data_IF_619420927394
#
_entry.id   IF_619420927394
#
_cell.length_a   1.000
_cell.length_b   1.000
_cell.length_c   1.000
_cell.angle_alpha   90.00
_cell.angle_beta   90.00
_cell.angle_gamma   90.00
#
_symmetry.space_group_name_H-M   'P 1'
#
loop_
_entity.id
_entity.type
_entity.pdbx_description
1 polymer ?
#
# COMPACT_ATOMS: atom_id res chain seq x y z
N UNK A 1 11.65 21.59 8.20
CA UNK A 1 10.46 20.15 8.19
C UNK A 1 10.75 19.17 7.68
N UNK A 2 12.36 18.53 7.79
CA UNK A 2 12.70 17.73 7.31
C UNK A 2 12.08 16.35 6.87
N UNK A 3 11.60 16.13 5.73
CA UNK A 3 10.77 14.50 5.17
C UNK A 3 11.27 13.88 4.73
N UNK A 4 12.15 13.04 5.19
CA UNK A 4 13.15 12.13 5.06
C UNK A 4 12.24 11.15 4.83
N UNK A 5 12.35 10.40 3.44
CA UNK A 5 11.78 9.90 2.01
C UNK A 5 11.00 8.50 3.05
N UNK A 6 9.79 8.44 2.29
CA UNK A 6 8.58 7.52 3.21
C UNK A 6 8.80 6.48 1.84
N UNK A 7 9.13 5.69 1.83
CA UNK A 7 8.84 4.61 0.46
C UNK A 7 7.44 3.99 0.83
N UNK A 8 6.86 3.88 -0.29
CA UNK A 8 5.44 3.24 -0.60
C UNK A 8 5.96 1.73 -1.05
N UNK A 9 6.44 1.15 0.28
CA UNK A 9 6.47 -0.38 0.15
C UNK A 9 5.63 -1.46 -0.12
N UNK A 10 4.06 -1.08 -0.13
CA UNK A 10 3.08 -1.72 -0.37
C UNK A 10 2.78 -2.04 -1.60
N UNK A 11 2.75 -0.92 -2.54
CA UNK A 11 2.67 -0.94 -4.21
C UNK A 11 3.34 -1.86 -5.03
N UNK A 12 4.64 -1.22 -4.49
CA UNK A 12 5.73 -2.80 -5.53
C UNK A 12 5.41 -4.29 -5.10
N UNK A 13 5.17 -4.45 -3.16
CA UNK A 13 5.47 -5.84 -2.36
C UNK A 13 4.00 -6.36 -3.39
N UNK A 14 2.96 -5.86 -3.41
CA UNK A 14 1.66 -7.00 -3.82
C UNK A 14 1.80 -6.83 -5.09
N UNK A 15 1.96 -5.93 -6.04
CA UNK A 15 2.11 -6.27 -7.50
C UNK A 15 3.08 -7.24 -8.11
N UNK A 16 4.56 -7.37 -7.43
CA UNK A 16 5.60 -8.10 -7.59
C UNK A 16 5.16 -9.64 -7.13
N UNK A 17 5.13 -9.89 -6.02
CA UNK A 17 4.80 -11.25 -5.27
C UNK A 17 3.59 -11.86 -5.56
N UNK A 18 2.02 -11.10 -6.01
CA UNK A 18 0.88 -11.57 -7.18
C UNK A 18 1.47 -12.20 -8.01
N UNK A 19 2.02 -11.64 -8.81
CA UNK A 19 2.61 -12.44 -10.52
C UNK A 19 4.01 -13.86 -9.91
N UNK A 20 4.71 -13.95 -8.96
CA UNK A 20 5.45 -14.65 -9.00
C UNK A 20 4.86 -15.91 -8.27
N UNK A 21 3.97 -15.92 -7.38
CA UNK A 21 2.91 -17.08 -7.46
C UNK A 21 2.01 -17.58 -8.41
N UNK A 22 1.94 -16.52 -9.69
CA UNK A 22 1.34 -17.25 -10.27
C UNK A 22 2.48 -17.82 -11.70
N UNK A 23 3.38 -17.13 -11.45
CA UNK A 23 4.72 -18.03 -12.07
C UNK A 23 5.10 -19.10 -11.18
N UNK A 24 5.21 -19.61 -10.28
CA UNK A 24 6.07 -20.78 -9.49
C UNK A 24 4.98 -21.63 -9.69
N UNK A 25 3.24 -21.92 -9.82
CA UNK A 25 2.19 -22.73 -9.68
C UNK A 25 2.56 -23.32 -11.33
N UNK A 26 2.97 -23.07 -12.32
CA UNK A 26 3.10 -22.97 -13.60
C UNK A 26 4.97 -23.51 -13.79
N UNK A 27 5.79 -23.44 -12.89
CA UNK A 27 7.04 -24.46 -12.93
C UNK A 27 7.01 -25.81 -12.68
N UNK A 28 6.76 -26.83 -12.74
CA UNK A 28 7.66 -28.07 -12.94
C UNK A 28 9.44 -27.91 -12.27
N UNK A 29 10.09 -28.12 -11.21
CA UNK A 29 11.23 -28.49 -10.71
C UNK A 29 12.01 -29.08 -11.42
N UNK A 30 13.58 -28.18 -11.78
CA UNK A 30 14.87 -28.82 -12.29
C UNK A 30 15.90 -28.20 -11.41
N UNK A 31 15.84 -29.74 -10.79
CA UNK A 31 17.51 -30.00 -9.81
C UNK A 31 19.00 -28.75 -10.45
N UNK A 32 19.18 -28.00 -9.01
CA UNK A 32 20.59 -27.59 -9.35
C UNK A 32 21.62 -28.27 -8.09
N UNK A 33 22.45 -29.01 -8.59
CA UNK A 33 23.74 -29.66 -7.99
C UNK A 33 24.49 -28.47 -7.37
N UNK A 34 25.26 -28.56 -5.54
CA UNK A 34 25.97 -28.21 -5.38
C UNK A 34 27.65 -28.33 -6.11
N UNK A 35 28.16 -27.74 -5.76
CA UNK A 35 30.11 -27.98 -5.82
C UNK A 35 30.54 -26.98 -5.20
N UNK A 36 31.66 -27.36 -3.93
CA UNK A 36 32.56 -27.13 -2.71
C UNK A 36 33.06 -26.61 -3.54
N UNK A 37 33.90 -25.41 -2.88
CA UNK A 37 35.18 -24.99 -3.56
C UNK A 37 35.99 -24.76 -2.28
N UNK A 38 37.15 -25.39 -1.54
CA UNK A 38 38.06 -25.46 -0.60
C UNK A 38 39.63 -24.87 -0.58
N UNK A 39 39.56 -24.15 0.42
CA UNK A 39 40.99 -23.11 0.57
C UNK A 39 42.24 -23.17 0.04
N UNK A 40 42.71 -22.13 0.07
CA UNK A 40 44.57 -21.65 0.71
C UNK A 40 44.52 -20.52 1.35
N UNK A 41 44.96 -20.70 2.32
CA UNK A 41 45.56 -19.34 2.87
C UNK A 41 47.28 -19.95 3.18
N UNK A 42 48.69 -18.95 2.76
CA UNK A 42 49.51 -18.91 3.05
C UNK A 42 50.03 -17.98 5.04
N UNK A 43 50.49 -19.41 5.33
CA UNK A 43 50.64 -18.23 6.87
C UNK A 43 51.98 -18.01 6.62
N UNK A 44 52.40 -16.45 6.96
CA UNK A 44 53.80 -16.09 6.82
C UNK A 44 54.21 -15.96 8.48
N UNK A 45 55.12 -16.48 9.58
CA UNK A 45 55.45 -16.77 10.61
C UNK A 45 55.81 -15.25 11.07
N UNK A 46 55.47 -14.59 12.06
CA UNK A 46 56.37 -13.14 12.82
C UNK A 46 56.37 -13.39 14.38
N UNK A 47 57.18 -13.06 15.27
CA UNK A 47 58.09 -13.43 16.46
C UNK A 47 57.27 -13.53 17.54
N UNK A 48 57.83 -14.38 18.57
CA UNK A 48 57.38 -14.64 19.75
C UNK A 48 57.49 -13.29 20.97
N UNK A 49 56.55 -13.13 21.61
CA UNK A 49 56.79 -12.50 23.00
C UNK A 49 54.72 -12.77 23.55
N UNK A 50 54.40 -13.56 24.58
CA UNK A 50 53.48 -14.11 24.73
C UNK A 50 52.62 -13.26 25.63
N UNK A 51 52.58 -12.48 26.35
CA UNK A 51 52.14 -11.88 27.73
C UNK A 51 52.17 -9.81 27.57
N UNK A 52 52.42 -9.26 26.28
CA UNK A 52 52.03 -8.19 26.52
C UNK A 52 50.64 -7.48 25.49
N UNK A 53 50.58 -8.60 24.14
CA UNK A 53 49.72 -8.66 23.13
C UNK A 53 48.37 -9.10 23.44
N UNK A 54 48.22 -9.45 24.70
CA UNK A 54 46.58 -9.91 25.25
C UNK A 54 45.87 -8.78 25.36
N UNK A 55 46.52 -7.96 26.27
CA UNK A 55 46.22 -7.16 27.17
C UNK A 55 46.16 -5.58 25.88
N UNK A 56 46.72 -5.78 25.45
CA UNK A 56 46.58 -4.96 24.37
C UNK A 56 45.22 -5.23 23.15
N UNK A 57 45.08 -6.18 22.94
CA UNK A 57 44.12 -7.29 21.45
C UNK A 57 43.13 -6.98 22.13
N UNK A 58 42.85 -6.88 24.03
CA UNK A 58 41.66 -7.17 24.44
C UNK A 58 40.91 -5.50 24.65
N UNK A 59 41.91 -4.40 25.12
CA UNK A 59 41.92 -3.30 25.11
C UNK A 59 41.07 -2.59 23.66
N UNK A 60 42.11 -3.05 22.73
CA UNK A 60 41.21 -2.78 21.20
C UNK A 60 40.40 -3.24 20.86
N UNK A 61 40.20 -4.68 21.19
CA UNK A 61 38.64 -5.45 21.23
C UNK A 61 37.81 -4.84 22.06
N UNK A 62 37.75 -4.37 23.14
CA UNK A 62 36.57 -3.77 24.48
C UNK A 62 36.73 -2.44 23.98
N UNK A 63 37.57 -1.01 23.37
CA UNK A 63 37.67 -0.01 22.65
C UNK A 63 36.62 -0.03 21.07
N UNK A 64 36.93 -1.12 20.96
CA UNK A 64 35.81 -1.47 19.25
C UNK A 64 34.56 -1.86 19.69
N UNK A 65 34.89 -2.38 20.75
CA UNK A 65 33.22 -3.06 21.23
C UNK A 65 32.69 -1.97 21.55
N UNK A 66 32.95 -1.25 22.41
CA UNK A 66 32.69 0.29 23.23
C UNK A 66 32.39 1.53 21.96
N UNK A 67 32.63 1.61 21.07
CA UNK A 67 32.85 2.21 19.90
C UNK A 67 31.33 1.86 19.16
N UNK A 68 31.34 0.42 19.11
CA UNK A 68 30.37 -0.14 18.11
C UNK A 68 29.58 -0.02 19.05
N UNK A 69 29.13 -0.27 19.94
CA UNK A 69 27.82 0.16 20.80
C UNK A 69 27.51 1.29 21.38
N UNK A 70 28.19 2.10 21.40
CA UNK A 70 27.83 3.69 21.01
C UNK A 70 26.74 4.10 19.77
N UNK A 71 27.58 3.84 19.08
CA UNK A 71 27.10 3.40 17.41
C UNK A 71 25.45 3.15 17.28
N UNK A 72 25.53 1.61 18.08
CA UNK A 72 24.73 0.66 17.76
C UNK A 72 23.42 1.09 18.71
N UNK A 73 23.63 1.41 19.85
CA UNK A 73 22.69 1.80 20.88
C UNK A 73 21.79 2.62 20.14
N UNK A 74 21.70 4.21 20.06
CA UNK A 74 20.70 4.78 19.39
C UNK A 74 19.67 4.11 18.26
N UNK A 75 20.66 3.36 17.48
CA UNK A 75 19.58 3.08 16.60
C UNK A 75 18.74 2.08 16.72
N UNK A 76 19.02 1.20 17.87
CA UNK A 76 17.77 0.18 18.63
C UNK A 76 17.09 0.58 19.32
N UNK A 77 17.50 1.73 19.97
CA UNK A 77 16.40 2.70 20.65
C UNK A 77 15.29 2.99 19.63
N UNK A 78 16.10 3.67 18.81
CA UNK A 78 15.07 4.42 17.52
C UNK A 78 14.07 3.07 17.20
N UNK A 79 14.78 2.27 16.71
CA UNK A 79 13.73 1.00 15.98
C UNK A 79 12.82 0.53 16.89
N UNK A 80 13.55 0.18 18.19
CA UNK A 80 12.24 -0.14 19.72
C UNK A 80 11.61 0.96 19.57
N UNK A 81 11.55 2.04 19.74
CA UNK A 81 10.18 2.77 19.68
C UNK A 81 9.46 3.05 18.16
N UNK A 82 10.02 2.68 17.18
CA UNK A 82 9.05 2.38 15.93
C UNK A 82 7.99 1.40 16.29
N UNK A 83 8.50 0.60 16.82
CA UNK A 83 7.76 -0.60 17.28
C UNK A 83 7.07 -0.66 18.18
N UNK A 84 7.18 -0.05 19.14
CA UNK A 84 6.10 0.20 20.27
C UNK A 84 4.70 1.86 19.79
N UNK A 85 5.46 2.55 18.77
CA UNK A 85 4.86 3.08 18.46
C UNK A 85 2.93 2.70 17.33
N UNK A 86 3.71 1.07 16.98
CA UNK A 86 3.09 1.07 15.70
C UNK A 86 1.23 0.95 16.46
N UNK A 87 0.20 1.19 15.61
CA UNK A 87 -0.50 1.37 15.42
C UNK A 87 -1.61 0.88 14.26
N UNK A 88 -2.53 1.50 13.69
CA UNK A 88 -3.49 1.15 12.49
C UNK A 88 -2.51 0.78 10.97
N UNK A 89 -1.20 1.43 11.40
CA UNK A 89 -0.08 1.34 10.00
C UNK A 89 0.80 2.92 9.72
N UNK A 90 2.22 3.03 9.60
CA UNK A 90 2.92 4.26 8.87
C UNK A 90 2.80 4.06 7.49
N UNK A 91 1.74 4.49 6.54
CA UNK A 91 1.97 4.68 5.14
C UNK A 91 1.86 5.80 4.61
N UNK A 92 2.50 6.42 3.33
CA UNK A 92 2.63 7.39 2.73
C UNK A 92 1.18 7.43 2.38
N UNK A 93 0.93 8.79 1.53
CA UNK A 93 0.02 9.72 1.26
C UNK A 93 -0.51 9.34 -0.58
N UNK A 94 -1.42 9.18 -0.94
CA UNK A 94 -1.92 8.63 -2.44
C UNK A 94 -2.75 10.11 -2.85
N UNK A 95 -1.75 10.97 -3.68
CA UNK A 95 -2.90 12.28 -4.29
C UNK A 95 -3.93 11.46 -5.21
N UNK A 96 -4.06 10.46 -5.39
CA UNK A 96 -5.05 10.24 -6.58
C UNK A 96 -6.13 9.82 -5.33
N UNK A 97 -6.38 8.93 -4.08
CA UNK A 97 -7.39 9.32 -2.84
C UNK A 97 -7.82 10.30 -2.29
N UNK A 98 -6.58 10.84 -1.62
CA UNK A 98 -7.12 12.18 -1.26
C UNK A 98 -7.96 13.34 -2.61
N UNK A 99 -7.64 13.22 -3.58
CA UNK A 99 -8.40 14.03 -4.79
C UNK A 99 -9.66 13.18 -4.58
N UNK A 100 -10.02 12.22 -4.36
CA UNK A 100 -11.29 11.63 -4.43
C UNK A 100 -11.83 12.17 -3.07
N UNK A 101 -11.52 11.98 -1.97
CA UNK A 101 -12.07 12.91 -0.78
C UNK A 101 -12.24 14.23 -1.12
N UNK A 102 -11.04 14.79 -1.64
CA UNK A 102 -11.76 16.56 -2.04
C UNK A 102 -12.73 16.34 -2.96
N UNK A 103 -12.86 15.77 -3.65
CA UNK A 103 -14.48 15.76 -4.47
C UNK A 103 -15.85 15.52 -3.70
N UNK A 104 -15.85 15.09 -2.32
CA UNK A 104 -16.86 14.87 -1.91
C UNK A 104 -17.54 16.12 -1.47
N UNK A 105 -19.01 16.81 -1.37
CA UNK A 105 -19.80 17.99 -1.46
C UNK A 105 -20.10 17.58 -0.15
N UNK A 106 -20.53 19.11 0.82
CA UNK A 106 -20.77 18.86 1.74
C UNK A 106 -22.33 18.35 1.90
N UNK A 107 -22.37 17.63 2.57
CA UNK A 107 -23.29 16.89 2.93
C UNK A 107 -24.65 17.75 3.96
N UNK A 108 -24.46 18.50 3.89
CA UNK A 108 -25.35 19.63 4.69
C UNK A 108 -26.45 20.51 3.44
N UNK A 109 -25.64 20.49 1.99
CA UNK A 109 -26.11 21.36 1.16
C UNK A 109 -25.26 22.58 0.61
N UNK A 110 -24.31 22.55 1.52
CA UNK A 110 -23.00 23.97 0.90
C UNK A 110 -22.64 23.39 -0.32
N UNK A 111 -22.14 24.27 -1.09
CA UNK A 111 -21.37 24.03 -2.17
C UNK A 111 -20.10 24.08 -2.13
N UNK A 112 -19.58 23.98 -1.04
CA UNK A 112 -17.91 23.65 -0.68
C UNK A 112 -17.78 22.11 -1.06
N UNK A 113 -16.57 21.67 -0.74
CA UNK A 113 -15.42 20.63 -0.20
C UNK A 113 -15.90 19.93 1.43
N UNK A 114 -17.02 19.00 1.63
CA UNK A 114 -16.66 18.83 2.46
C UNK A 114 -15.11 17.72 3.81
N UNK A 115 -14.54 18.02 3.39
CA UNK A 115 -12.88 18.06 3.88
C UNK A 115 -12.24 18.60 3.14
N UNK A 116 -11.96 20.08 3.55
CA UNK A 116 -11.16 21.43 2.78
C UNK A 116 -9.65 20.83 3.16
N UNK A 117 -9.28 19.97 4.23
CA UNK A 117 -8.16 19.95 4.44
C UNK A 117 -7.33 19.27 3.30
N UNK A 118 -8.46 18.14 3.03
CA UNK A 118 -7.83 17.52 1.04
C UNK A 118 -7.26 18.44 -0.07
N UNK A 119 -7.81 19.69 0.08
CA UNK A 119 -7.44 19.94 -1.02
C UNK A 119 -6.76 21.17 -0.29
N UNK A 120 -6.53 21.66 0.66
CA UNK A 120 -5.50 22.42 1.35
C UNK A 120 -4.00 21.57 1.01
N UNK A 121 -4.18 19.85 0.95
CA UNK A 121 -2.78 19.13 0.75
C UNK A 121 -2.48 18.69 -0.76
N UNK A 122 -3.60 18.79 -1.46
CA UNK A 122 -3.64 18.51 -2.86
C UNK A 122 -2.46 20.11 -3.45
N UNK A 123 -3.07 20.98 -2.75
CA UNK A 123 -2.94 22.77 -3.65
C UNK A 123 -1.16 22.11 -3.00
N UNK A 124 -0.55 22.10 -1.59
CA UNK A 124 0.66 21.88 -0.88
C UNK A 124 1.75 21.06 -1.81
N UNK A 125 1.43 19.88 -2.25
CA UNK A 125 2.16 18.87 -3.00
C UNK A 125 1.85 18.56 -4.16
N UNK A 126 1.76 19.27 -5.11
CA UNK A 126 2.34 19.39 -6.39
C UNK A 126 3.70 19.21 -6.78
N UNK A 127 4.37 18.72 -7.54
CA UNK A 127 5.83 18.35 -7.75
C UNK A 127 6.02 19.35 -8.93
N UNK A 128 7.62 19.39 -8.58
CA UNK A 128 7.85 20.76 -9.89
C UNK A 128 7.80 20.95 -11.64
N UNK A 129 7.18 19.52 -11.51
CA UNK A 129 7.18 19.32 -12.94
C UNK A 129 6.01 19.23 -13.53
N UNK A 130 4.54 20.17 -12.22
CA UNK A 130 3.42 19.70 -12.55
C UNK A 130 2.82 18.64 -12.14
N UNK A 131 3.19 17.54 -12.04
CA UNK A 131 2.82 16.12 -11.81
C UNK A 131 2.30 16.10 -10.07
N UNK A 132 1.38 15.23 -10.05
CA UNK A 132 1.42 14.32 -8.19
C UNK A 132 1.69 13.48 -8.15
N UNK A 133 2.40 12.17 -7.37
CA UNK A 133 2.55 11.04 -7.04
C UNK A 133 3.91 11.14 -6.57
N UNK A 134 4.43 9.73 -6.22
CA UNK A 134 5.97 9.46 -5.75
C UNK A 134 6.94 10.63 -6.13
N UNK A 135 7.49 11.28 -5.43
CA UNK A 135 8.77 11.96 -5.45
C UNK A 135 9.57 11.39 -5.86
N UNK A 136 10.05 10.14 -4.88
CA UNK A 136 10.97 9.63 -5.14
C UNK A 136 11.77 8.82 -5.81
N UNK A 137 10.28 8.23 -6.46
CA UNK A 137 10.15 7.01 -8.05
C UNK A 137 9.61 7.43 -8.84
N UNK A 138 9.77 7.57 -10.16
CA UNK A 138 8.83 8.00 -11.48
C UNK A 138 8.03 6.85 -11.98
N UNK A 139 7.37 6.68 -12.39
CA UNK A 139 6.27 5.59 -12.56
C UNK A 139 5.14 6.51 -13.68
N UNK A 140 4.67 6.53 -14.70
CA UNK A 140 4.16 7.36 -15.62
C UNK A 140 2.48 6.32 -15.47
N UNK A 141 2.14 5.28 -14.72
CA UNK A 141 0.94 5.07 -14.40
C UNK A 141 0.69 5.63 -13.16
N UNK A 142 1.85 5.89 -12.25
CA UNK A 142 1.23 6.74 -11.17
C UNK A 142 0.75 8.31 -11.32
N UNK A 143 1.62 8.76 -11.80
CA UNK A 143 1.90 10.05 -12.24
C UNK A 143 0.97 10.47 -13.16
N UNK A 144 -0.16 10.30 -14.04
CA UNK A 144 -1.08 10.19 -14.93
C UNK A 144 -2.21 10.43 -14.09
N UNK A 145 -2.25 9.26 -13.47
CA UNK A 145 -3.59 8.74 -12.42
C UNK A 145 -3.28 9.89 -11.32
N UNK A 146 -2.53 9.93 -10.40
CA UNK A 146 -2.44 11.05 -9.59
C UNK A 146 -2.69 12.39 -9.56
N UNK A 147 -1.92 12.54 -10.96
CA UNK A 147 -1.94 14.44 -11.56
C UNK A 147 -3.05 14.25 -12.43
N UNK A 148 -4.35 13.61 -12.96
CA UNK A 148 -5.43 13.66 -13.20
C UNK A 148 -6.61 13.53 -12.75
N UNK A 149 -6.56 12.81 -11.46
CA UNK A 149 -7.42 13.18 -10.02
C UNK A 149 -7.18 14.49 -9.42
N UNK A 150 -5.90 14.61 -9.01
CA UNK A 150 -5.90 16.33 -8.58
C UNK A 150 -6.18 17.44 -9.38
N UNK A 151 -6.52 17.67 -11.03
CA UNK A 151 -6.56 18.89 -11.35
C UNK A 151 -8.13 18.62 -11.23
N UNK A 152 -8.58 17.09 -11.57
CA UNK A 152 -10.39 16.71 -11.29
C UNK A 152 -10.76 17.63 -10.20
N UNK A 153 -10.14 17.26 -9.29
CA UNK A 153 -10.48 17.61 -7.65
C UNK A 153 -10.47 19.15 -7.47
N UNK A 154 -9.57 19.55 -8.39
CA UNK A 154 -9.39 21.15 -7.74
C UNK A 154 -10.28 21.85 -9.04
N UNK A 155 -10.36 21.41 -10.53
CA UNK A 155 -11.62 22.08 -11.26
C UNK A 155 -12.71 21.63 -10.68
N UNK A 156 -13.06 21.05 -10.04
CA UNK A 156 -14.81 20.70 -9.32
C UNK A 156 -14.95 22.04 -9.05
N UNK A 157 -14.24 22.27 -7.96
CA UNK A 157 -14.56 23.97 -7.51
C UNK A 157 -13.63 25.07 -7.70
N UNK A 158 -13.27 24.77 -9.31
CA UNK A 158 -12.87 26.13 -9.60
C UNK A 158 -11.60 26.73 -9.11
N UNK A 159 -10.73 26.00 -7.84
CA UNK A 159 -9.63 26.14 -7.40
C UNK A 159 -8.41 26.08 -8.41
N UNK A 160 -7.57 27.00 -7.58
CA UNK A 160 -6.15 27.05 -8.35
C UNK A 160 -6.00 26.61 -10.15
N UNK A 161 -6.14 27.72 -10.67
CA UNK A 161 -6.51 27.41 -11.91
C UNK A 161 -4.99 27.41 -12.86
N UNK A 162 -3.65 28.21 -11.87
CA UNK A 162 -2.50 27.84 -12.21
C UNK A 162 -2.04 26.28 -11.79
N UNK A 163 -2.10 25.62 -11.10
CA UNK A 163 -2.05 24.08 -10.63
C UNK A 163 -2.17 23.26 -11.88
N UNK A 164 -3.73 23.74 -11.98
CA UNK A 164 -4.47 22.61 -13.34
C UNK A 164 -3.73 22.93 -14.20
N UNK A 165 -3.50 24.23 -14.98
CA UNK A 165 -3.09 24.52 -16.34
C UNK A 165 -1.42 23.84 -16.14
N UNK A 166 -0.45 23.76 -14.96
CA UNK A 166 0.80 22.94 -15.04
C UNK A 166 0.27 21.52 -15.02
N UNK A 167 -0.40 20.89 -13.99
CA UNK A 167 -0.63 19.35 -14.16
C UNK A 167 -0.88 18.64 -15.16
N UNK A 168 -2.16 19.79 -16.16
CA UNK A 168 -2.73 19.86 -17.60
C UNK A 168 -1.69 19.56 -18.71
N UNK A 169 -0.28 20.43 -18.70
CA UNK A 169 0.85 20.58 -19.37
C UNK A 169 1.46 19.22 -19.74
N UNK A 170 1.64 19.08 -18.23
CA UNK A 170 2.35 17.13 -17.48
C UNK A 170 1.59 16.41 -18.08
N UNK A 171 0.38 16.38 -17.81
CA UNK A 171 -0.29 15.09 -18.76
C UNK A 171 -0.45 15.05 -20.51
N UNK A 172 -0.35 15.89 -20.80
CA UNK A 172 -0.35 16.47 -22.26
C UNK A 172 1.12 15.52 -22.81
N UNK A 173 2.07 16.42 -21.90
CA UNK A 173 3.83 16.10 -22.28
C UNK A 173 3.87 14.56 -22.46
N UNK A 174 3.70 14.23 -21.39
CA UNK A 174 3.74 12.72 -20.71
C UNK A 174 2.53 11.55 -20.71
N UNK A 175 1.10 11.49 -22.10
CA UNK A 175 0.88 10.73 -22.01
C UNK A 175 1.01 9.25 -22.76
N UNK A 176 2.23 10.06 -23.35
CA UNK A 176 2.91 8.52 -24.55
C UNK A 176 3.62 7.69 -23.66
N UNK A 177 4.20 8.01 -22.86
CA UNK A 177 4.98 6.94 -21.63
C UNK A 177 4.26 6.20 -20.77
N UNK A 178 2.75 5.94 -21.22
CA UNK A 178 1.81 4.68 -20.51
C UNK A 178 2.16 3.81 -21.63
N UNK A 179 2.26 3.89 -23.13
CA UNK A 179 2.34 3.18 -23.74
C UNK A 179 3.85 2.31 -24.19
N UNK A 180 4.70 2.84 -23.09
CA UNK A 180 6.48 2.35 -23.00
C UNK A 180 6.51 1.62 -21.46
N UNK A 181 5.90 2.05 -20.63
CA UNK A 181 6.07 1.36 -19.28
C UNK A 181 5.15 0.18 -19.44
N UNK A 182 6.43 -1.08 -18.61
CA UNK A 182 6.43 -2.10 -18.16
C UNK A 182 5.22 -2.39 -17.47
N UNK A 183 4.12 -3.04 -18.13
CA UNK A 183 2.62 -3.79 -17.16
C UNK A 183 2.89 -4.17 -16.08
N UNK A 184 3.81 -4.50 -15.90
CA UNK A 184 4.72 -4.98 -14.16
C UNK A 184 4.51 -4.05 -13.14
N UNK A 185 4.48 -2.60 -13.78
CA UNK A 185 4.72 -1.07 -12.88
C UNK A 185 3.41 -1.01 -12.95
N UNK A 186 2.10 -1.13 -13.28
CA UNK A 186 0.50 -0.57 -13.55
C UNK A 186 0.21 -1.27 -12.08
N UNK A 187 -0.64 -0.04 -11.38
CA UNK A 187 -0.83 0.17 -10.24
C UNK A 187 -2.15 -0.66 -10.03
N UNK A 188 -2.38 -1.20 -8.72
CA UNK A 188 -4.27 -2.16 -8.67
C UNK A 188 -5.00 -1.65 -9.47
N UNK A 189 -5.78 -1.84 -9.63
CA UNK A 189 -7.03 -1.11 -10.53
C UNK A 189 -7.01 -0.33 -11.36
N UNK A 190 -5.61 -0.19 -12.38
CA UNK A 190 -5.94 1.29 -13.01
C UNK A 190 -6.33 1.35 -14.40
N UNK A 191 -6.79 0.23 -15.10
CA UNK A 191 -7.74 -0.07 -16.25
C UNK A 191 -8.78 0.11 -16.22
N UNK A 192 -9.51 0.23 -14.56
CA UNK A 192 -10.90 0.51 -14.32
C UNK A 192 -10.68 2.17 -14.16
N UNK A 193 -9.86 2.29 -13.02
CA UNK A 193 -9.58 3.74 -12.37
C UNK A 193 -9.55 4.46 -13.51
N UNK A 194 -8.33 4.60 -13.83
CA UNK A 194 -8.31 5.52 -15.08
C UNK A 194 -9.01 6.19 -16.26
N UNK A 195 -9.28 5.18 -16.89
CA UNK A 195 -10.62 5.26 -17.92
C UNK A 195 -12.02 6.05 -17.05
N UNK A 196 -12.35 5.98 -16.07
CA UNK A 196 -13.45 6.58 -15.18
C UNK A 196 -12.89 7.72 -15.14
N UNK A 197 -12.08 7.78 -14.21
CA UNK A 197 -11.30 9.47 -14.10
C UNK A 197 -11.25 10.12 -15.29
N UNK A 198 -10.81 9.79 -15.96
CA UNK A 198 -11.07 10.51 -17.68
C UNK A 198 -12.50 10.62 -17.98
N UNK A 199 -13.10 9.42 -18.11
CA UNK A 199 -14.53 10.50 -18.23
C UNK A 199 -15.53 11.41 -17.24
N UNK A 200 -14.66 11.46 -15.79
CA UNK A 200 -15.08 12.56 -14.75
C UNK A 200 -14.62 13.59 -15.64
N UNK A 201 -13.51 14.02 -15.76
CA UNK A 201 -12.53 14.56 -16.70
C UNK A 201 -13.07 15.63 -17.71
N UNK A 202 -13.97 14.86 -18.39
CA UNK A 202 -14.45 15.14 -19.77
C UNK A 202 -16.07 15.48 -19.07
N UNK A 203 -16.33 15.18 -18.51
CA UNK A 203 -17.75 15.86 -17.83
C UNK A 203 -17.66 17.21 -17.30
N UNK A 204 -16.41 16.93 -16.73
CA UNK A 204 -16.17 18.55 -16.08
C UNK A 204 -15.88 19.67 -17.23
N UNK A 205 -15.26 18.94 -18.37
CA UNK A 205 -15.14 19.75 -19.25
C UNK A 205 -13.32 20.22 -19.49
N UNK A 206 -12.76 19.46 -19.26
CA UNK A 206 -11.37 19.40 -18.38
C UNK A 206 -10.91 18.95 -19.87
N UNK A 207 -9.61 19.97 -20.58
CA UNK A 207 -9.03 19.38 -22.06
C UNK A 207 -7.56 18.35 -21.39
N UNK A 208 -8.05 17.18 -21.95
CA UNK A 208 -7.01 16.14 -21.75
C UNK A 208 -6.89 15.07 -23.19
N UNK A 209 -5.91 14.43 -22.87
CA UNK A 209 -5.76 14.31 -24.44
C UNK A 209 -6.30 12.46 -24.38
N UNK A 210 -7.55 12.44 -24.40
CA UNK A 210 -8.55 11.62 -24.33
C UNK A 210 -8.45 10.65 -25.13
N UNK A 211 -8.26 10.99 -26.37
CA UNK A 211 -7.59 10.45 -27.86
C UNK A 211 -6.28 9.49 -28.23
N UNK A 212 -5.30 10.00 -26.91
CA UNK A 212 -4.31 9.49 -27.45
C UNK A 212 -3.84 7.72 -27.83
N UNK A 213 -2.80 7.28 -28.53
CA UNK A 213 -2.62 6.54 -29.18
C UNK A 213 -2.62 5.27 -27.74
N UNK A 214 -1.77 5.72 -26.84
CA UNK A 214 -1.41 5.88 -25.39
C UNK A 214 -2.43 4.78 -24.96
N UNK A 215 -4.09 4.94 -24.78
CA UNK A 215 -5.37 5.20 -24.20
C UNK A 215 -5.81 3.47 -25.00
N UNK A 216 -5.41 3.55 -26.12
CA UNK A 216 -6.61 2.62 -26.88
C UNK A 216 -6.42 1.14 -25.97
N UNK A 217 -4.95 0.77 -26.11
CA UNK A 217 -5.55 -0.96 -25.39
C UNK A 217 -5.29 -0.72 -23.68
N UNK A 218 -5.72 0.32 -23.12
CA UNK A 218 -6.62 0.23 -21.79
C UNK A 218 -7.68 0.41 -21.78
N UNK A 219 -8.70 0.90 -22.76
CA UNK A 219 -9.96 1.33 -23.04
C UNK A 219 -10.03 -0.28 -23.62
N UNK A 220 -9.28 -0.89 -24.25
CA UNK A 220 -10.04 -2.25 -24.60
C UNK A 220 -9.83 -3.34 -23.80
N UNK A 221 -8.45 -2.77 -22.77
CA UNK A 221 -8.84 -3.85 -21.84
C UNK A 221 -9.37 -3.92 -20.46
N UNK A 222 -9.92 -2.41 -20.66
CA UNK A 222 -10.82 -2.23 -19.37
C UNK A 222 -12.43 -2.62 -20.21
N UNK A 223 -12.90 -2.98 -21.29
CA UNK A 223 -14.70 -3.55 -21.82
C UNK A 223 -14.03 -5.12 -21.39
N UNK A 224 -12.92 -5.75 -21.55
CA UNK A 224 -12.27 -6.84 -21.28
C UNK A 224 -12.47 -7.60 -19.92
N UNK A 225 -11.95 -6.38 -19.13
CA UNK A 225 -11.99 -6.63 -17.71
C UNK A 225 -13.59 -6.71 -16.92
N UNK A 226 -14.32 -5.64 -17.41
CA UNK A 226 -15.81 -5.37 -16.95
C UNK A 226 -16.61 -6.52 -17.42
N UNK A 227 -16.45 -7.14 -18.37
CA UNK A 227 -17.32 -7.78 -19.14
C UNK A 227 -16.89 -9.59 -18.79
N UNK A 228 -15.69 -9.49 -17.76
CA UNK A 228 -15.14 -10.83 -16.76
C UNK A 228 -16.16 -10.71 -15.57
N UNK A 229 -16.41 -9.15 -15.09
CA UNK A 229 -16.74 -9.40 -13.50
C UNK A 229 -17.87 -9.31 -13.53
N UNK A 230 -18.20 -10.66 -12.66
CA UNK A 230 -19.49 -10.97 -12.12
C UNK A 230 -20.10 -9.78 -11.54
N UNK A 231 -20.81 -9.49 -12.27
CA UNK A 231 -21.54 -8.03 -11.54
C UNK A 231 -22.89 -8.51 -10.52
N UNK A 232 -23.32 -9.61 -11.05
CA UNK A 232 -24.36 -10.01 -9.12
C UNK A 232 -23.71 -10.57 -8.46
N UNK A 233 -22.38 -10.94 -8.41
CA UNK A 233 -21.64 -12.09 -7.24
C UNK A 233 -21.21 -10.65 -6.66
N UNK A 234 -20.31 -9.41 -6.91
CA UNK A 234 -20.16 -7.96 -6.35
C UNK A 234 -20.96 -7.77 -5.43
N UNK A 235 -21.92 -7.62 -5.65
CA UNK A 235 -23.38 -7.22 -4.94
C UNK A 235 -23.71 -7.93 -3.90
N UNK A 236 -23.14 -9.32 -3.51
CA UNK A 236 -24.03 -10.56 -2.76
C UNK A 236 -22.86 -11.02 -1.71
N UNK A 237 -21.60 -11.02 -2.08
CA UNK A 237 -20.20 -11.29 -1.20
C UNK A 237 -19.22 -9.89 -1.64
N UNK A 238 -18.73 -10.20 -0.20
CA UNK A 238 -17.11 -9.22 -0.71
C UNK A 238 -16.01 -9.59 -1.17
N UNK A 239 -15.27 -8.73 -2.11
CA UNK A 239 -14.67 -9.21 -2.93
C UNK A 239 -13.54 -8.08 -2.91
N UNK A 240 -12.43 -8.26 -3.72
CA UNK A 240 -11.40 -7.32 -3.84
C UNK A 240 -12.15 -6.15 -5.08
N UNK A 241 -13.23 -6.32 -5.57
CA UNK A 241 -14.18 -4.98 -6.51
C UNK A 241 -14.34 -3.58 -5.29
N UNK A 242 -14.32 -4.15 -4.35
CA UNK A 242 -14.97 -3.31 -3.27
C UNK A 242 -13.79 -2.24 -3.41
N UNK A 243 -13.20 -2.71 -3.65
CA UNK A 243 -11.63 -1.32 -3.48
C UNK A 243 -11.68 -0.70 -4.27
N UNK A 244 -12.19 -0.52 -5.64
CA UNK A 244 -12.24 0.36 -6.42
C UNK A 244 -13.94 0.51 -7.02
N UNK A 245 -14.26 0.85 -6.19
CA UNK A 245 -15.95 1.20 -6.76
C UNK A 245 -15.97 2.83 -7.71
N UNK A 246 -15.28 3.36 -7.35
CA UNK A 246 -15.15 4.83 -8.28
C UNK A 246 -14.91 4.68 -9.57
N UNK A 247 -14.51 3.25 -9.84
CA UNK A 247 -14.19 2.94 -11.40
C UNK A 247 -15.54 2.10 -12.08
N UNK A 248 -15.98 1.67 -11.08
CA UNK A 248 -17.34 0.40 -11.63
C UNK A 248 -18.44 1.06 -12.09
N UNK A 249 -18.84 0.80 -13.42
CA UNK A 249 -20.40 0.86 -13.63
C UNK A 249 -21.00 -0.05 -12.99
N UNK A 250 -22.72 0.64 -12.81
CA UNK A 250 -23.60 -0.24 -12.82
C UNK A 250 -23.99 -0.31 -11.08
N UNK A 251 -24.14 0.34 -10.25
CA UNK A 251 -23.67 -0.17 -8.47
C UNK A 251 -24.83 0.12 -8.52
N UNK A 252 -25.53 -0.99 -7.56
CA UNK A 252 -26.42 -0.90 -6.78
C UNK A 252 -26.13 -0.96 -5.25
N UNK A 253 -26.30 0.36 -5.08
CA UNK A 253 -25.25 0.55 -3.57
C UNK A 253 -26.21 0.37 -2.16
N UNK A 254 -28.13 -0.16 -2.64
CA UNK A 254 -28.46 -0.53 -1.19
C UNK A 254 -28.16 -2.27 -1.20
N UNK A 255 -27.39 -2.95 -2.29
CA UNK A 255 -26.67 -4.02 -2.12
C UNK A 255 -25.24 -3.84 -1.46
N UNK A 256 -24.43 -3.04 -1.82
CA UNK A 256 -23.36 -3.08 -1.61
C UNK A 256 -22.49 -2.12 -0.28
N UNK A 257 -23.76 -1.33 0.45
CA UNK A 257 -24.02 -0.77 1.34
C UNK A 257 -23.72 -2.22 2.78
N UNK A 258 -24.26 -3.24 2.32
CA UNK A 258 -24.16 -4.56 3.16
C UNK A 258 -23.22 -5.36 3.12
N UNK A 259 -21.97 -4.76 2.38
CA UNK A 259 -20.34 -5.64 2.14
C UNK A 259 -19.85 -4.59 2.62
N UNK A 260 -20.33 -3.49 3.12
CA UNK A 260 -19.25 -2.30 4.41
C UNK A 260 -18.47 -3.32 4.96
N UNK A 261 -17.81 -2.33 5.04
CA UNK A 261 -16.55 -3.02 6.31
C UNK A 261 -16.78 -2.55 7.85
N UNK A 262 -16.51 -3.13 8.50
CA UNK A 262 -16.91 -2.63 10.54
C UNK A 262 -16.64 -1.66 10.49
N UNK A 263 -15.53 -1.16 9.69
CA UNK A 263 -14.88 0.49 10.15
C UNK A 263 -15.62 1.76 8.88
N UNK A 264 -16.79 1.28 8.34
CA UNK A 264 -17.52 2.10 7.44
C UNK A 264 -16.60 2.16 6.32
N UNK A 265 -15.52 1.57 6.10
CA UNK A 265 -15.07 1.62 4.67
C UNK A 265 -15.77 0.42 3.60
N UNK A 266 -15.33 0.90 2.18
CA UNK A 266 -15.46 0.11 1.69
C UNK A 266 -13.88 -0.88 1.51
N UNK A 267 -13.67 -1.87 1.68
CA UNK A 267 -12.94 -2.62 1.86
C UNK A 267 -11.17 -2.08 1.91
N UNK A 268 -11.13 -0.97 2.99
CA UNK A 268 -10.20 0.20 3.17
C UNK A 268 -9.57 1.01 2.23
N UNK A 269 -10.59 1.05 1.20
CA UNK A 269 -10.28 1.78 0.62
C UNK A 269 -10.66 3.22 -0.01
N UNK A 270 -9.82 4.72 0.73
CA UNK A 270 -10.40 5.74 0.91
C UNK A 270 -11.04 6.34 -0.23
N UNK A 271 -10.29 6.33 -1.44
CA UNK A 271 -11.50 6.52 -2.58
C UNK A 271 -12.46 5.77 -3.32
N UNK A 272 -12.50 4.59 -3.00
CA UNK A 272 -13.90 3.89 -3.28
C UNK A 272 -15.35 4.44 -1.97
N UNK A 273 -14.47 4.30 -0.62
CA UNK A 273 -15.43 4.77 0.53
C UNK A 273 -15.98 6.44 0.20
N UNK A 274 -14.91 7.54 -0.56
CA UNK A 274 -15.29 8.81 -0.97
C UNK A 274 -16.27 8.50 -1.98
N UNK A 275 -16.22 7.75 -2.99
CA UNK A 275 -16.94 7.79 -4.05
C UNK A 275 -18.77 7.18 -3.27
N UNK A 276 -18.56 6.21 -2.85
CA UNK A 276 -20.13 5.74 -1.65
C UNK A 276 -20.64 6.62 -1.56
N UNK A 277 -19.71 7.50 -0.27
CA UNK A 277 -20.32 8.19 0.06
C UNK A 277 -21.05 9.43 -0.54
N UNK A 278 -20.53 9.65 -1.63
CA UNK A 278 -21.25 11.00 -2.72
C UNK A 278 -22.15 10.35 -3.28
N UNK A 279 -22.55 9.10 -3.10
CA UNK A 279 -23.83 8.72 -4.01
C UNK A 279 -24.59 8.24 -2.84
N UNK A 280 -24.27 8.30 -1.77
CA UNK A 280 -25.25 7.63 -0.90
C UNK A 280 -25.05 8.70 0.28
N UNK A 281 -24.57 9.72 0.85
CA UNK A 281 -24.53 10.08 2.25
C UNK A 281 -24.46 9.43 3.33
N UNK A 282 -23.89 7.97 3.11
CA UNK A 282 -24.12 6.75 4.55
C UNK A 282 -22.75 7.33 5.83
N UNK A 283 -23.41 7.42 6.33
CA UNK A 283 -22.89 8.19 7.97
C UNK A 283 -21.57 7.41 7.93
N UNK A 284 -21.63 6.08 7.91
CA UNK A 284 -20.35 5.24 8.03
C UNK A 284 -18.90 5.18 7.12
N UNK A 285 -19.57 5.70 5.89
CA UNK A 285 -18.78 6.22 5.03
C UNK A 285 -18.13 7.70 5.37
N UNK A 286 -18.90 8.33 5.71
CA UNK A 286 -18.43 9.79 6.22
C UNK A 286 -17.66 9.39 7.63
N UNK A 287 -17.94 8.55 8.80
CA UNK A 287 -17.12 8.52 9.82
C UNK A 287 -15.77 7.59 9.57
N UNK A 288 -15.64 6.94 8.40
CA UNK A 288 -14.32 6.56 7.91
C UNK A 288 -13.28 7.62 7.40
N UNK A 289 -13.98 8.37 6.40
CA UNK A 289 -13.43 9.24 5.67
C UNK A 289 -13.10 10.55 6.77
N UNK A 290 -13.33 11.12 7.59
CA UNK A 290 -13.56 12.21 8.65
C UNK A 290 -12.29 11.47 9.36
N UNK A 291 -12.69 10.33 10.22
CA UNK A 291 -11.23 9.88 10.56
C UNK A 291 -9.59 10.02 9.78
N UNK A 292 -9.68 8.97 8.81
CA UNK A 292 -8.49 8.99 8.03
C UNK A 292 -8.02 10.79 7.61
N UNK A 293 -8.63 11.66 7.86
CA UNK A 293 -8.39 13.24 7.17
C UNK A 293 -7.94 13.45 8.52
N UNK A 294 -8.53 13.58 9.34
CA UNK A 294 -8.23 14.30 11.08
C UNK A 294 -7.10 13.01 11.22
N UNK A 295 -6.31 11.81 11.06
CA UNK A 295 -5.08 11.61 11.54
C UNK A 295 -4.58 11.61 10.44
N UNK A 296 -4.39 12.31 9.31
CA UNK A 296 -3.47 12.43 8.55
C UNK A 296 -3.15 13.95 7.91
N UNK A 297 -3.84 14.75 8.46
CA UNK A 297 -4.05 16.16 8.05
C UNK A 297 -4.25 16.84 6.85
N UNK A 298 -5.47 15.60 6.55
CA UNK A 298 -5.20 16.21 5.19
C UNK A 298 -5.57 15.11 4.31
N UNK A 299 -4.16 14.90 3.80
CA UNK A 299 -3.55 14.00 3.27
C UNK A 299 -4.21 12.21 3.18
N UNK A 300 -4.45 11.68 2.48
CA UNK A 300 -4.97 10.35 2.72
C UNK A 300 -4.28 8.88 2.14
N UNK A 301 -4.01 8.11 2.68
CA UNK A 301 -3.26 6.52 1.89
C UNK A 301 -4.32 5.91 1.05
N UNK A 302 -3.68 5.23 -0.32
CA UNK A 302 -4.61 4.65 -0.71
C UNK A 302 -5.47 3.43 -0.32
N UNK A 303 -4.88 2.84 1.15
CA UNK A 303 -5.64 1.84 2.06
C UNK A 303 -5.15 2.26 3.23
N UNK A 304 -6.31 2.24 4.25
CA UNK A 304 -6.38 2.04 5.96
C UNK A 304 -7.20 1.47 6.65
N UNK A 305 -6.82 0.62 7.65
CA UNK A 305 -5.57 0.59 7.76
C UNK A 305 -4.78 -0.26 7.18
N UNK A 306 -3.35 -0.53 8.01
CA UNK A 306 -2.78 -1.61 7.05
C UNK A 306 -1.95 -1.93 8.54
N UNK A 307 -2.70 -2.17 9.80
CA UNK A 307 -2.00 -2.70 11.07
C UNK A 307 -1.35 -4.09 11.01
N UNK A 308 -2.21 -5.07 10.51
CA UNK A 308 -1.81 -6.65 10.56
C UNK A 308 -0.53 -7.15 9.61
N UNK A 309 -0.83 -6.10 8.14
CA UNK A 309 0.71 -5.98 7.22
C UNK A 309 1.68 -5.67 7.88
N UNK A 310 1.49 -4.29 8.44
CA UNK A 310 2.83 -3.62 9.57
C UNK A 310 3.65 -4.36 10.37
N UNK A 311 2.71 -4.77 10.85
CA UNK A 311 2.87 -6.12 12.47
C UNK A 311 3.78 -7.22 11.87
N UNK A 312 3.03 -7.92 10.70
CA UNK A 312 3.93 -9.23 10.28
C UNK A 312 5.14 -9.00 9.20
N UNK A 313 4.93 -7.56 8.18
CA UNK A 313 6.10 -7.20 7.74
C UNK A 313 7.85 -6.88 8.25
N UNK A 314 7.33 -6.56 9.69
CA UNK A 314 8.80 -5.84 10.67
C UNK A 314 9.25 -6.90 11.30
N UNK A 315 8.36 -7.63 11.61
CA UNK A 315 8.77 -8.69 12.17
C UNK A 315 9.83 -9.94 11.49
N UNK A 316 8.92 -10.12 10.55
CA UNK A 316 9.58 -10.55 9.02
C UNK A 316 10.63 -10.14 8.66
N UNK A 317 10.87 -8.73 8.37
CA UNK A 317 12.14 -8.19 8.19
C UNK A 317 13.54 -8.30 9.40
N UNK A 318 12.54 -7.99 9.99
CA UNK A 318 14.34 -7.67 11.97
C UNK A 318 14.62 -9.43 11.85
N UNK A 319 13.66 -10.15 11.52
CA UNK A 319 14.16 -11.89 11.50
C UNK A 319 15.24 -12.10 10.41
N UNK A 320 15.10 -11.81 9.21
CA UNK A 320 15.45 -11.72 8.07
C UNK A 320 16.97 -11.50 7.68
N UNK A 321 16.94 -9.93 8.89
CA UNK A 321 18.11 -9.17 8.76
C UNK A 321 18.49 -10.06 9.51
N UNK A 322 18.70 -10.59 10.82
CA UNK A 322 19.53 -11.11 11.53
C UNK A 322 19.38 -10.19 13.65
N UNK A 323 18.71 -9.24 13.27
CA UNK A 323 18.55 -8.20 14.36
C UNK A 323 17.40 -8.37 15.53
N UNK A 324 16.65 -9.30 15.04
CA UNK A 324 15.52 -10.11 15.63
C UNK A 324 15.73 -9.73 17.66
N UNK A 325 17.12 -10.21 17.73
CA UNK A 325 17.83 -10.66 19.38
C UNK A 325 17.22 -9.28 20.01
N UNK A 326 17.24 -7.92 19.60
CA UNK A 326 17.71 -6.84 20.26
C UNK A 326 16.01 -6.28 20.66
N UNK A 327 15.35 -6.82 19.99
CA UNK A 327 13.81 -6.58 20.13
C UNK A 327 12.51 -7.84 20.84
N UNK A 328 13.15 -8.54 21.41
CA UNK A 328 12.55 -9.57 21.39
C UNK A 328 10.82 -9.61 22.41
N UNK A 329 11.00 -8.30 22.94
CA UNK A 329 9.65 -7.59 23.43
C UNK A 329 8.82 -7.17 22.47
N UNK A 330 8.99 -6.39 21.91
CA UNK A 330 8.46 -5.96 21.10
C UNK A 330 8.03 -7.08 19.95
N UNK A 331 9.17 -7.93 19.33
CA UNK A 331 8.56 -8.68 18.60
C UNK A 331 7.42 -9.54 19.08
N UNK A 332 7.29 -10.26 20.46
CA UNK A 332 6.23 -10.43 21.17
C UNK A 332 5.01 -10.05 21.36
N UNK A 333 4.77 -8.62 21.58
CA UNK A 333 3.43 -7.79 21.15
C UNK A 333 3.24 -7.78 19.85
N UNK A 334 3.64 -7.46 19.01
CA UNK A 334 3.33 -7.72 17.87
C UNK A 334 2.88 -9.03 17.16
N UNK A 335 3.37 -10.07 17.65
CA UNK A 335 2.48 -11.27 17.56
C UNK A 335 1.37 -11.76 18.38
N UNK A 336 1.22 -10.94 19.45
CA UNK A 336 -0.01 -11.04 20.23
C UNK A 336 -0.71 -10.22 19.43
N UNK A 337 -0.64 -9.15 19.21
CA UNK A 337 -1.53 -8.58 18.49
C UNK A 337 -1.87 -8.81 16.80
N UNK A 338 -1.05 -9.63 16.35
CA UNK A 338 -1.77 -10.28 15.14
C UNK A 338 -2.19 -11.75 15.52
N UNK A 339 -2.28 -12.44 16.58
CA UNK A 339 -2.84 -13.18 17.05
C UNK A 339 -4.24 -13.17 17.49
N UNK A 340 -4.30 -12.13 17.67
CA UNK A 340 -5.56 -11.56 18.66
C UNK A 340 -6.46 -11.11 17.41
N UNK A 341 -5.88 -10.83 16.20
CA UNK A 341 -7.03 -10.41 15.06
C UNK A 341 -6.81 -12.32 14.39
N UNK A 342 -6.04 -13.10 14.34
CA UNK A 342 -5.85 -14.23 13.37
C UNK A 342 -7.23 -14.86 13.57
N UNK A 343 -7.79 -15.33 12.47
CA UNK A 343 -9.19 -16.34 12.18
C UNK A 343 -8.99 -17.42 11.91
N UNK A 344 -10.02 -18.55 11.71
CA UNK A 344 -9.73 -19.89 11.00
C UNK A 344 -9.92 -19.59 9.53
N UNK A 345 -10.27 -18.56 9.42
CA UNK A 345 -10.30 -18.21 7.52
C UNK A 345 -9.35 -17.82 6.78
N UNK A 346 -8.13 -17.05 8.26
CA UNK A 346 -7.18 -16.20 7.57
C UNK A 346 -7.46 -15.10 7.89
N UNK A 347 -6.46 -14.10 7.50
CA UNK A 347 -6.53 -12.36 7.51
C UNK A 347 -6.29 -12.08 6.28
N UNK A 348 -6.68 -10.40 6.24
CA UNK A 348 -6.08 -9.75 5.45
C UNK A 348 -4.72 -8.68 6.05
N UNK A 349 -4.49 -7.28 5.15
CA UNK A 349 -3.83 -6.48 5.99
C UNK A 349 -3.73 -5.30 7.03
N UNK A 350 -5.49 -5.52 7.06
CA UNK A 350 -6.77 -4.64 7.96
C UNK A 350 -7.07 -5.97 8.89
N UNK A 351 -7.18 -5.68 10.47
CA UNK A 351 -7.82 -6.29 11.09
C UNK A 351 -9.70 -6.28 11.09
N UNK A 352 -10.01 -6.88 11.51
CA UNK A 352 -11.71 -7.12 11.36
C UNK A 352 -12.31 -7.78 9.63
N UNK A 353 -11.36 -8.15 9.29
CA UNK A 353 -11.97 -7.95 7.51
C UNK A 353 -12.92 -9.62 7.05
N UNK A 354 -13.56 -8.82 6.22
CA UNK A 354 -14.55 -10.05 5.86
C UNK A 354 -14.17 -10.49 4.91
N UNK A 355 -12.47 -10.03 4.28
CA UNK A 355 -11.90 -10.66 2.89
C UNK A 355 -10.88 -10.91 3.47
N UNK A 356 -10.63 -11.87 3.20
CA UNK A 356 -8.93 -12.44 3.73
C UNK A 356 -7.86 -12.79 2.32
N UNK A 357 -6.25 -12.04 2.18
CA UNK A 357 -6.08 -12.31 1.54
C UNK A 357 -4.69 -13.12 1.53
N UNK A 358 -3.96 -14.20 0.47
CA UNK A 358 -3.02 -15.23 0.78
C UNK A 358 -1.83 -15.02 1.44
N UNK A 359 -1.19 -13.68 1.08
CA UNK A 359 -0.03 -13.01 1.03
C UNK A 359 0.18 -13.00 3.21
N UNK A 360 -0.99 -12.23 3.72
CA UNK A 360 -1.05 -11.81 5.08
C UNK A 360 -1.53 -13.26 5.72
N UNK A 361 -2.18 -13.76 5.05
CA UNK A 361 -2.37 -15.21 6.01
C UNK A 361 -1.32 -16.14 6.40
N UNK A 362 -0.63 -16.60 4.99
CA UNK A 362 0.70 -17.31 5.07
C UNK A 362 1.47 -16.85 5.76
N UNK A 363 2.13 -15.62 5.76
CA UNK A 363 2.96 -15.30 6.97
C UNK A 363 2.92 -14.98 8.36
N UNK A 364 1.37 -14.38 8.34
CA UNK A 364 0.93 -14.46 10.27
C UNK A 364 1.07 -15.65 10.06
N UNK A 365 0.70 -17.11 10.13
CA UNK A 365 0.38 -18.43 9.88
C UNK A 365 1.69 -18.91 10.12
N UNK A 366 2.86 -18.57 9.12
CA UNK A 366 3.89 -18.59 9.26
C UNK A 366 4.94 -18.37 10.60
N UNK A 367 5.04 -17.18 11.03
CA UNK A 367 5.22 -16.22 12.18
C UNK A 367 4.52 -16.77 13.53
N UNK A 368 3.53 -16.73 13.99
CA UNK A 368 2.66 -17.02 14.92
C UNK A 368 2.82 -18.33 14.82
N UNK A 369 3.14 -19.46 14.10
CA UNK A 369 3.71 -21.10 14.57
C UNK A 369 5.31 -21.13 14.95
N UNK A 370 6.17 -20.19 14.43
CA UNK A 370 7.93 -19.97 14.71
C UNK A 370 7.45 -19.28 16.08
N UNK A 371 6.57 -18.44 16.12
CA UNK A 371 6.49 -18.02 17.70
C UNK A 371 5.21 -19.12 18.60
N UNK A 372 5.52 -19.81 18.49
CA UNK A 372 4.71 -21.26 19.73
C UNK A 372 3.48 -20.61 19.60
N UNK A 373 3.13 -20.02 18.50
CA UNK A 373 1.06 -19.97 18.61
C UNK A 373 0.61 -21.06 18.28
N UNK A 374 -0.69 -21.36 18.71
CA UNK A 374 -1.53 -22.67 18.13
C UNK A 374 -2.28 -21.96 16.95
N UNK A 375 -1.31 -22.12 15.72
CA UNK A 375 -2.40 -21.94 14.17
C UNK A 375 -2.74 -23.04 13.64
N UNK A 376 -4.15 -23.34 13.13
CA UNK A 376 -4.34 -24.72 12.10
C UNK A 376 -3.83 -23.72 10.75
N UNK A 377 -3.29 -24.88 10.10
CA UNK A 377 -3.02 -25.19 8.50
C UNK A 377 -4.00 -25.36 8.11
N UNK A 378 -5.42 -26.09 8.63
CA UNK A 378 -6.83 -26.44 8.33
C UNK A 378 -8.09 -25.59 7.57
N UNK A 379 -8.09 -25.64 6.24
CA UNK A 379 -9.06 -25.08 5.54
C UNK A 379 -10.44 -26.00 6.48
N UNK A 380 -11.18 -24.94 6.44
CA UNK A 380 -12.53 -25.72 6.69
C UNK A 380 -12.89 -25.52 5.91
N UNK A 381 -13.49 -26.56 4.64
CA UNK A 381 -14.12 -26.89 3.83
C UNK A 381 -15.28 -26.49 3.68
N UNK A 382 -15.78 -25.01 3.02
CA UNK A 382 -16.97 -24.97 2.38
C UNK A 382 -17.54 -26.27 2.53
N UNK A 383 -19.13 -26.42 3.32
CA UNK A 383 -19.97 -27.77 2.56
C UNK A 383 -20.05 -27.21 1.65
N UNK A 384 -19.98 -27.87 0.46
CA UNK A 384 -21.17 -27.48 -0.60
C UNK A 384 -22.41 -27.89 -0.09
N UNK A 385 -23.10 -26.67 -0.42
CA UNK A 385 -24.46 -26.64 -0.51
C UNK A 385 -24.54 -27.28 -1.50
N UNK A 386 -25.15 -28.54 -1.22
CA UNK A 386 -26.22 -29.50 -2.69
C UNK A 386 -26.93 -28.54 -3.05
N UNK A 387 -26.80 -27.49 -4.35
CA UNK A 387 -28.36 -27.65 -5.09
C UNK A 387 -28.48 -28.55 -5.53
#
# INVERSE_FOLDING_TARGET
MDTGGRYSVYTKIYSARSRKLTKLLNAAPSRLQATDIENRAEIAKGPEKPQELDEYQGVLLENAHQAEETVLQPLIDKVGVMLRSMNDGEISFSAYDTAWVAMVPELDGGEGPQFPATVRWIVSNQLPDGSWGDSALFSAYDRMTNTLACVVALTKWSLEPEKCKTGLSFLHENMWRLAEEEQESMPIGFEIAFPSLLQTARSLGIDSPYDHTALQSIYANREIKLKRIPMDMMHRVPTSILFSLEGMPELDWGKLLKLQSSNGSFLYSPSATAYALMQTADKKCFDYIDWIVKKFDGGVPNVYPVDLFEHIWVVDRLERLGISRYFQQEIKQCMEYVNRHWTEKGICWARNSNVQDVDDTAMAFRLLRLHGYDVSPSKKKKKKLSL
#
